data_IF_622592991087
#
_entry.id   IF_622592991087
#
_cell.length_a   1.000
_cell.length_b   1.000
_cell.length_c   1.000
_cell.angle_alpha   90.00
_cell.angle_beta   90.00
_cell.angle_gamma   90.00
#
_symmetry.space_group_name_H-M   'P 1'
#
loop_
_entity.id
_entity.type
_entity.pdbx_description
1 polymer ?
#
# COMPACT_ATOMS: atom_id res chain seq x y z
N UNK A 1 -11.41 9.09 -42.72
CA UNK A 1 -10.73 10.32 -42.35
C UNK A 1 -11.20 10.41 -41.56
N UNK A 2 -10.92 10.90 -39.99
CA UNK A 2 -11.39 11.45 -38.64
C UNK A 2 -11.07 12.78 -39.05
N UNK A 3 -12.03 13.56 -38.85
CA UNK A 3 -11.86 15.06 -38.50
C UNK A 3 -11.55 15.60 -37.36
N UNK A 4 -10.39 16.39 -37.00
CA UNK A 4 -9.85 16.81 -35.85
C UNK A 4 -10.80 17.67 -35.54
N UNK A 5 -11.50 17.85 -34.71
CA UNK A 5 -12.30 18.79 -33.80
C UNK A 5 -11.30 19.62 -33.03
N UNK A 6 -11.48 21.17 -33.70
CA UNK A 6 -10.18 22.24 -32.95
C UNK A 6 -11.38 22.83 -31.47
N UNK A 7 -10.99 22.34 -30.62
CA UNK A 7 -11.65 23.47 -29.46
C UNK A 7 -10.60 24.35 -28.45
N UNK A 8 -11.09 25.17 -27.66
CA UNK A 8 -10.09 25.75 -26.37
C UNK A 8 -9.26 24.91 -25.74
N UNK A 9 -7.70 25.40 -25.50
CA UNK A 9 -6.96 24.61 -24.70
C UNK A 9 -8.02 24.56 -23.01
N UNK A 10 -7.69 23.05 -22.64
CA UNK A 10 -8.00 22.50 -21.61
C UNK A 10 -9.64 21.90 -21.80
N UNK A 11 -10.09 22.29 -23.22
CA UNK A 11 -11.51 21.59 -22.96
C UNK A 11 -11.63 20.42 -23.92
N UNK A 12 -10.52 19.55 -24.38
CA UNK A 12 -10.55 18.52 -25.09
C UNK A 12 -10.72 17.29 -23.95
N UNK A 13 -12.22 16.71 -24.60
CA UNK A 13 -12.60 15.22 -23.80
C UNK A 13 -11.75 14.70 -23.41
N UNK A 14 -11.22 14.20 -22.27
CA UNK A 14 -10.37 13.30 -21.66
C UNK A 14 -11.06 11.89 -21.28
N UNK A 15 -10.85 10.90 -21.76
CA UNK A 15 -11.27 9.83 -21.22
C UNK A 15 -10.21 9.09 -19.89
N UNK A 16 -9.80 10.17 -19.23
CA UNK A 16 -8.63 10.10 -17.95
C UNK A 16 -9.65 11.06 -17.12
N UNK A 17 -10.26 10.60 -16.58
CA UNK A 17 -11.26 10.80 -15.35
C UNK A 17 -10.89 11.26 -13.99
N UNK A 18 -11.21 12.30 -12.89
CA UNK A 18 -10.56 11.66 -11.51
C UNK A 18 -10.57 10.15 -11.10
N UNK A 19 -11.94 10.18 -11.05
CA UNK A 19 -11.76 8.50 -10.87
C UNK A 19 -11.01 7.39 -10.65
N UNK A 20 -10.28 7.92 -12.21
CA UNK A 20 -9.37 6.86 -12.83
C UNK A 20 -7.99 7.22 -12.25
N UNK A 21 -7.86 8.64 -11.89
CA UNK A 21 -6.48 9.06 -11.43
C UNK A 21 -6.28 8.46 -9.75
N UNK A 22 -7.36 8.29 -9.05
CA UNK A 22 -7.25 7.87 -7.95
C UNK A 22 -7.50 6.32 -7.58
N UNK A 23 -8.06 5.88 -8.62
CA UNK A 23 -7.95 4.30 -8.36
C UNK A 23 -7.11 3.39 -8.76
N UNK A 24 -5.89 4.30 -9.95
CA UNK A 24 -4.66 3.67 -10.61
C UNK A 24 -3.22 4.07 -10.16
N UNK A 25 -3.44 4.57 -8.79
CA UNK A 25 -2.11 5.09 -8.12
C UNK A 25 -1.89 4.10 -7.15
N UNK A 26 -1.20 2.97 -7.17
CA UNK A 26 -0.75 2.05 -6.09
C UNK A 26 0.73 2.61 -6.55
N UNK A 27 1.29 3.16 -5.21
CA UNK A 27 2.65 3.10 -5.28
C UNK A 27 3.59 1.91 -4.64
N UNK A 28 4.30 1.65 -4.79
CA UNK A 28 4.82 0.37 -4.07
C UNK A 28 6.32 0.87 -3.30
N UNK A 29 6.31 0.16 -1.64
CA UNK A 29 7.15 1.11 -0.95
C UNK A 29 8.13 0.43 0.01
N UNK A 30 9.02 0.34 0.24
CA UNK A 30 9.94 -0.13 1.37
C UNK A 30 10.24 -2.29 1.28
N UNK A 31 10.66 -1.95 -0.18
CA UNK A 31 10.64 -3.77 -0.08
C UNK A 31 11.79 -4.71 0.65
N UNK A 32 11.13 -5.72 1.49
CA UNK A 32 11.70 -6.43 2.27
C UNK A 32 11.69 -7.36 1.30
N UNK A 33 13.56 -8.41 1.70
CA UNK A 33 13.38 -9.82 1.50
C UNK A 33 12.78 -10.54 2.31
N UNK A 34 12.46 -11.70 2.84
CA UNK A 34 12.71 -12.58 4.10
C UNK A 34 12.57 -14.13 3.55
N UNK A 35 13.53 -15.11 3.36
CA UNK A 35 13.68 -16.39 3.02
C UNK A 35 13.30 -16.30 1.71
N UNK A 36 12.53 -16.77 1.29
CA UNK A 36 11.70 -16.87 -0.22
C UNK A 36 10.91 -16.01 -0.78
N UNK A 37 10.16 -15.06 0.36
CA UNK A 37 9.30 -13.99 0.27
C UNK A 37 9.57 -13.12 0.24
N UNK A 38 8.62 -12.11 -0.32
CA UNK A 38 8.83 -10.64 -0.77
C UNK A 38 7.97 -9.99 -0.03
N UNK A 39 8.12 -8.63 0.74
CA UNK A 39 7.03 -7.91 1.45
C UNK A 39 7.24 -6.57 0.70
N UNK A 40 6.04 -6.27 0.39
CA UNK A 40 6.35 -4.52 0.49
C UNK A 40 4.61 -3.75 1.21
N UNK A 41 4.85 -2.60 1.25
CA UNK A 41 3.62 -1.31 1.39
C UNK A 41 2.96 -0.89 -0.06
N UNK A 42 1.96 -0.98 0.00
CA UNK A 42 1.06 -0.42 -0.89
C UNK A 42 -0.33 0.49 -0.18
N UNK A 43 -0.60 1.56 -0.73
CA UNK A 43 -1.00 2.79 -0.06
C UNK A 43 -2.54 2.23 -0.89
N UNK A 44 -3.49 2.23 -0.33
CA UNK A 44 -5.22 1.62 -0.59
C UNK A 44 -6.35 3.01 -0.53
N UNK A 45 -6.12 4.08 -1.46
CA UNK A 45 -7.00 5.07 -1.80
C UNK A 45 -8.64 4.66 -1.20
N UNK A 46 -9.02 3.28 -1.68
CA UNK A 46 -10.36 2.98 -1.72
C UNK A 46 -10.37 2.57 -0.48
N UNK A 47 -9.33 1.96 0.79
CA UNK A 47 -9.86 1.52 2.25
C UNK A 47 -9.31 3.20 3.04
N UNK A 48 -9.90 3.85 2.98
CA UNK A 48 -9.76 5.32 3.84
C UNK A 48 -7.71 5.41 3.52
N UNK A 49 -7.04 5.32 2.24
CA UNK A 49 -5.88 5.65 2.22
C UNK A 49 -4.75 5.12 3.41
N UNK A 50 -5.59 3.74 4.01
CA UNK A 50 -4.59 2.64 5.22
C UNK A 50 -3.09 2.74 4.09
N UNK A 51 -1.80 2.00 4.26
CA UNK A 51 -0.62 1.41 4.02
C UNK A 51 -0.84 0.39 4.41
N UNK A 52 -0.65 -0.69 3.60
CA UNK A 52 -0.93 -2.35 3.89
C UNK A 52 0.12 -2.78 3.39
N UNK A 53 0.90 -3.71 4.30
CA UNK A 53 2.04 -4.85 4.08
C UNK A 53 1.50 -5.50 3.21
N UNK A 54 1.99 -6.60 2.07
CA UNK A 54 1.71 -7.22 1.37
C UNK A 54 2.46 -8.19 1.09
N UNK A 55 2.43 -9.54 0.48
CA UNK A 55 3.20 -10.61 0.90
C UNK A 55 3.26 -11.06 -0.79
N UNK A 56 4.69 -11.62 -1.02
CA UNK A 56 4.50 -12.16 -2.55
C UNK A 56 5.27 -13.41 -1.99
N UNK A 57 4.55 -14.99 -1.80
CA UNK A 57 5.29 -15.94 -1.78
C UNK A 57 5.76 -16.24 -2.98
N UNK A 58 7.40 -17.51 -2.69
CA UNK A 58 7.91 -18.11 -3.58
C UNK A 58 7.01 -18.41 -5.01
N UNK A 59 5.83 -19.17 -4.61
CA UNK A 59 4.91 -19.64 -5.79
C UNK A 59 4.48 -18.49 -6.47
N UNK A 60 4.90 -17.46 -6.18
CA UNK A 60 4.05 -16.15 -6.87
C UNK A 60 2.58 -15.19 -6.48
N UNK A 61 2.27 -16.16 -5.31
CA UNK A 61 0.77 -15.22 -4.90
C UNK A 61 0.86 -14.11 -4.12
N UNK A 62 -0.02 -13.38 -4.30
CA UNK A 62 0.55 -12.01 -3.53
C UNK A 62 -1.10 -12.07 -2.67
N UNK A 63 -0.75 -11.74 -1.11
CA UNK A 63 -1.84 -11.30 -0.21
C UNK A 63 -1.52 -10.16 0.67
N UNK A 64 -3.20 -9.73 1.30
CA UNK A 64 -2.79 -8.91 2.28
C UNK A 64 -2.35 -9.11 3.23
N UNK A 65 -1.03 -8.79 3.84
CA UNK A 65 -0.64 -9.27 5.03
C UNK A 65 -1.51 -8.58 6.15
N UNK A 66 -1.42 -7.21 5.95
CA UNK A 66 -2.11 -6.61 7.08
C UNK A 66 -3.90 -6.18 6.92
N UNK A 67 -4.23 -6.48 8.26
CA UNK A 67 -5.78 -6.58 7.68
C UNK A 67 -6.67 -5.55 8.26
N UNK A 68 -7.71 -5.38 7.65
CA UNK A 68 -8.36 -3.93 8.44
C UNK A 68 -8.96 -4.23 9.79
N UNK A 69 -8.97 -3.21 10.68
CA UNK A 69 -8.82 -1.75 10.20
C UNK A 69 -7.44 -1.67 10.31
N UNK A 70 -6.50 -1.95 10.61
CA UNK A 70 -4.86 -1.72 10.52
C UNK A 70 -4.21 -1.22 9.25
N UNK A 71 -3.45 -0.19 9.63
CA UNK A 71 -2.47 1.10 8.79
C UNK A 71 -1.56 0.93 9.13
N UNK A 72 -0.48 0.36 8.14
CA UNK A 72 1.34 0.02 8.91
C UNK A 72 1.92 1.37 8.43
N UNK A 73 1.76 2.42 8.92
CA UNK A 73 2.58 3.64 8.80
C UNK A 73 2.64 4.05 10.82
N UNK A 74 3.95 5.07 10.58
CA UNK A 74 4.30 5.75 11.44
C UNK A 74 4.26 7.09 11.20
N UNK A 75 4.36 8.42 12.25
CA UNK A 75 4.35 9.41 12.20
C UNK A 75 5.81 10.17 12.70
N UNK A 76 7.01 9.01 12.90
CA UNK A 76 8.35 9.34 12.69
C UNK A 76 8.50 11.27 11.96
N UNK A 77 9.11 12.06 12.83
CA UNK A 77 9.19 13.48 12.25
C UNK A 77 7.92 13.59 11.37
N UNK A 78 6.66 13.34 11.87
CA UNK A 78 5.29 13.30 10.61
C UNK A 78 5.41 12.99 9.03
N UNK A 79 6.64 12.54 8.71
CA UNK A 79 6.84 12.13 7.64
C UNK A 79 6.89 10.43 7.53
N UNK A 80 6.98 9.46 8.33
CA UNK A 80 6.80 8.43 8.12
C UNK A 80 8.35 7.91 8.05
N UNK A 81 8.59 6.65 8.10
CA UNK A 81 9.67 5.43 7.82
C UNK A 81 10.06 4.63 8.64
N UNK A 82 10.43 4.06 8.50
CA UNK A 82 10.74 2.48 9.30
C UNK A 82 9.03 1.76 9.82
N UNK A 83 8.41 2.23 8.68
CA UNK A 83 6.71 1.24 8.56
C UNK A 83 6.68 0.39 9.47
N UNK A 84 7.96 -0.82 8.78
CA UNK A 84 7.47 -2.07 9.11
C UNK A 84 9.15 -2.67 9.25
N UNK A 85 9.12 -3.93 9.48
CA UNK A 85 10.04 -4.95 9.24
C UNK A 85 9.86 -5.99 9.28
N UNK A 86 10.34 -7.46 8.34
CA UNK A 86 10.01 -8.69 8.83
C UNK A 86 11.12 -9.64 9.15
N UNK A 87 10.77 -10.49 10.09
CA UNK A 87 11.93 -11.75 10.08
C UNK A 87 11.86 -13.20 10.57
N UNK A 88 11.80 -13.88 10.03
CA UNK A 88 11.49 -15.30 9.52
C UNK A 88 10.39 -15.80 9.76
N UNK A 89 9.54 -14.70 8.54
CA UNK A 89 8.22 -14.84 8.41
C UNK A 89 7.21 -14.07 9.36
N UNK A 90 7.77 -13.18 10.64
CA UNK A 90 7.04 -12.52 11.97
C UNK A 90 7.08 -11.03 11.08
N UNK A 91 6.57 -10.47 11.05
CA UNK A 91 6.04 -9.25 10.35
C UNK A 91 5.89 -8.12 11.91
N UNK A 92 6.52 -7.05 11.39
CA UNK A 92 6.65 -6.21 12.91
C UNK A 92 5.98 -4.76 12.42
N UNK A 93 5.04 -3.87 12.86
CA UNK A 93 4.69 -2.80 11.76
C UNK A 93 4.16 -1.97 12.93
N UNK A 94 4.38 -0.44 12.32
CA UNK A 94 3.76 0.06 13.55
C UNK A 94 2.23 0.62 13.17
N UNK A 95 1.66 0.75 14.10
CA UNK A 95 0.22 0.58 13.86
C UNK A 95 -0.48 2.37 13.38
N UNK A 96 -1.26 3.07 12.56
CA UNK A 96 -1.09 4.19 12.57
C UNK A 96 -2.13 5.03 13.21
N UNK A 97 -3.42 4.27 13.98
CA UNK A 97 -4.06 4.94 15.01
C UNK A 97 -3.88 4.88 16.29
N UNK A 98 -2.70 4.22 16.85
CA UNK A 98 -2.46 4.54 17.89
C UNK A 98 -1.01 4.77 18.40
N UNK A 99 -0.35 4.25 17.18
CA UNK A 99 1.92 4.49 17.18
C UNK A 99 1.98 3.65 18.04
N UNK A 100 1.40 2.13 17.93
CA UNK A 100 2.06 1.33 19.01
C UNK A 100 2.58 0.46 17.75
N UNK A 101 3.51 -0.09 18.20
CA UNK A 101 4.65 -1.40 17.65
C UNK A 101 3.55 -3.29 17.65
N UNK A 102 3.24 -3.42 16.20
CA UNK A 102 2.00 -4.71 16.39
C UNK A 102 3.04 -5.94 16.00
N UNK A 103 3.33 -7.20 16.39
CA UNK A 103 3.54 -7.91 15.66
C UNK A 103 2.23 -9.09 15.27
N UNK A 104 2.93 -9.51 13.95
CA UNK A 104 2.09 -10.26 13.15
C UNK A 104 3.11 -11.60 12.47
N UNK A 105 2.79 -12.95 13.12
CA UNK A 105 2.97 -14.25 12.63
C UNK A 105 1.75 -15.17 11.66
N UNK A 106 2.56 -15.32 10.52
CA UNK A 106 1.82 -16.33 9.62
C UNK A 106 0.59 -15.37 9.36
N UNK A 107 0.72 -14.24 8.94
CA UNK A 107 -0.74 -13.70 8.22
C UNK A 107 -1.88 -13.30 9.76
N UNK A 108 -1.69 -13.80 10.91
CA UNK A 108 -2.97 -14.00 11.87
C UNK A 108 -3.13 -12.60 11.95
N UNK A 109 -4.03 -12.48 13.29
CA UNK A 109 -4.48 -11.08 13.73
C UNK A 109 -3.17 -10.01 14.43
N UNK A 110 -3.32 -9.24 14.14
CA UNK A 110 -1.98 -8.56 14.43
C UNK A 110 -2.08 -8.04 16.40
N UNK A 111 -0.95 -8.26 17.27
CA UNK A 111 -1.21 -8.05 18.41
C UNK A 111 0.05 -6.77 18.85
N UNK A 112 -0.54 -6.42 19.90
CA UNK A 112 0.53 -5.04 20.28
C UNK A 112 1.42 -4.94 21.68
#
# INVERSE_FOLDING_TARGET
>A
MVEAKVVPYGSWKSPITSELIVTGSVGLYQPILDGEDVYWMEMRPSEGGRSVIVRRSRDGQTEDATPPPFNARTRVHEYGGGDYVVLDGTIYFSNFSDQRLYRQTSLSEPEA
#
